data_IF_167382984931
#
_entry.id   IF_167382984931
#
_cell.length_a   1.000
_cell.length_b   1.000
_cell.length_c   1.000
_cell.angle_alpha   90.00
_cell.angle_beta   90.00
_cell.angle_gamma   90.00
#
_symmetry.space_group_name_H-M   'P 1'
#
loop_
_entity.id
_entity.type
_entity.pdbx_description
1 polymer ?
#
# COMPACT_ATOMS: atom_id res chain seq x y z
N UNK A 1 -19.50 1.13 11.61
CA UNK A 1 -18.47 1.49 11.33
C UNK A 1 -17.95 0.74 9.77
N UNK A 2 -17.30 1.30 9.21
CA UNK A 2 -17.04 1.20 7.74
C UNK A 2 -15.61 0.57 7.62
N UNK A 3 -15.31 -0.07 7.01
CA UNK A 3 -13.70 -0.68 6.57
C UNK A 3 -13.70 -0.46 5.02
N UNK A 4 -12.59 0.56 4.56
CA UNK A 4 -12.43 0.94 2.94
C UNK A 4 -10.94 0.71 2.82
N UNK A 5 -10.40 0.04 2.22
CA UNK A 5 -9.64 0.03 1.21
C UNK A 5 -9.39 0.57 0.32
N UNK A 6 -7.95 1.41 0.73
CA UNK A 6 -7.57 2.49 -0.24
C UNK A 6 -6.11 2.05 -0.74
N UNK A 7 -6.24 1.30 -2.01
CA UNK A 7 -5.21 0.82 -2.86
C UNK A 7 -4.43 2.21 -3.43
N UNK A 8 -2.90 2.06 -3.45
CA UNK A 8 -2.24 3.14 -4.17
C UNK A 8 -0.93 2.70 -4.57
N UNK A 9 -0.34 3.37 -5.57
CA UNK A 9 0.60 2.86 -6.51
C UNK A 9 1.61 4.62 -6.27
N UNK A 10 0.69 5.19 -5.12
CA UNK A 10 1.86 6.59 -4.57
C UNK A 10 1.95 7.53 -5.86
N UNK A 11 1.05 7.53 -6.83
CA UNK A 11 0.25 8.54 -7.70
C UNK A 11 0.00 9.82 -7.12
N UNK A 12 -0.01 10.48 -8.17
CA UNK A 12 -0.91 11.37 -8.32
C UNK A 12 -2.07 11.60 -8.29
N UNK A 13 -2.68 10.45 -8.94
CA UNK A 13 -4.34 10.11 -9.33
C UNK A 13 -4.77 9.38 -8.13
N UNK A 14 -3.93 7.87 -6.84
CA UNK A 14 -4.12 7.53 -6.65
C UNK A 14 -4.54 8.80 -5.06
N UNK A 15 -3.74 9.28 -5.06
CA UNK A 15 -3.44 10.65 -4.17
C UNK A 15 -5.17 11.46 -4.47
N UNK A 16 -5.41 11.80 -5.09
CA UNK A 16 -6.66 12.25 -5.82
C UNK A 16 -8.12 11.28 -5.09
N UNK A 17 -7.85 10.04 -5.50
CA UNK A 17 -8.93 9.37 -5.47
C UNK A 17 -9.21 8.95 -3.61
N UNK A 18 -7.79 9.15 -3.11
CA UNK A 18 -7.80 9.00 -1.75
C UNK A 18 -8.82 10.09 -1.18
N UNK A 19 -7.88 11.40 -1.55
CA UNK A 19 -8.67 12.72 -0.73
C UNK A 19 -10.70 12.59 -1.10
N UNK A 20 -10.82 12.45 -2.59
CA UNK A 20 -12.40 12.28 -2.63
C UNK A 20 -12.90 11.19 -1.63
N UNK A 21 -12.61 9.91 -1.56
CA UNK A 21 -12.74 8.76 -0.66
C UNK A 21 -13.11 9.46 1.22
N UNK A 22 -11.89 9.91 1.32
CA UNK A 22 -11.81 10.34 2.25
C UNK A 22 -13.20 11.52 2.94
N UNK A 23 -13.18 12.79 1.99
CA UNK A 23 -13.69 13.49 1.77
C UNK A 23 -15.49 13.08 1.73
N UNK A 24 -15.86 11.90 0.98
CA UNK A 24 -16.85 11.35 0.92
C UNK A 24 -17.66 10.68 2.04
N UNK A 25 -16.43 10.15 3.08
CA UNK A 25 -17.26 9.48 4.11
C UNK A 25 -16.69 10.50 5.41
N UNK A 26 -16.73 11.59 5.08
CA UNK A 26 -16.54 12.89 6.62
C UNK A 26 -17.46 12.55 7.77
N UNK A 27 -18.32 12.07 7.52
CA UNK A 27 -19.60 12.16 8.42
C UNK A 27 -19.67 10.79 9.17
N UNK A 28 -19.14 9.67 8.20
CA UNK A 28 -19.25 8.76 8.72
C UNK A 28 -17.73 8.05 10.25
N UNK A 29 -18.19 7.03 10.40
CA UNK A 29 -16.79 6.50 10.87
C UNK A 29 -16.17 4.93 10.59
N UNK A 30 -15.23 5.41 9.95
CA UNK A 30 -14.33 4.77 8.96
C UNK A 30 -12.87 4.15 9.01
N UNK A 31 -12.37 2.94 9.26
CA UNK A 31 -11.49 2.83 9.39
C UNK A 31 -10.74 2.80 7.48
N UNK A 32 -9.66 3.92 7.42
CA UNK A 32 -9.51 3.36 6.36
C UNK A 32 -8.02 2.44 6.30
N UNK A 33 -7.89 1.68 5.09
CA UNK A 33 -6.89 0.76 5.33
C UNK A 33 -6.24 1.20 3.44
N UNK A 34 -4.79 2.18 4.16
CA UNK A 34 -3.76 2.71 2.92
C UNK A 34 -3.16 1.24 2.20
N UNK A 35 -3.63 0.73 1.22
CA UNK A 35 -2.73 -0.48 0.65
C UNK A 35 -1.99 -0.40 -0.42
N UNK A 36 -0.53 -1.14 -0.68
CA UNK A 36 -0.13 -1.16 -1.11
C UNK A 36 0.81 -2.37 -1.95
N UNK A 37 0.39 -2.91 -3.21
CA UNK A 37 1.00 -4.02 -3.49
C UNK A 37 2.37 -4.24 -4.52
N UNK A 38 3.54 -4.21 -3.48
CA UNK A 38 4.78 -4.34 -4.53
C UNK A 38 5.24 -5.34 -4.89
N UNK A 39 5.79 -5.37 -6.23
CA UNK A 39 6.16 -6.60 -6.38
C UNK A 39 7.88 -6.81 -6.69
N UNK A 40 8.68 -6.93 -5.68
CA UNK A 40 9.73 -7.50 -5.35
C UNK A 40 10.19 -7.74 -7.08
N UNK A 41 11.41 -7.40 -7.67
CA UNK A 41 11.82 -8.03 -8.99
C UNK A 41 12.33 -9.46 -9.16
N UNK A 42 12.16 -9.94 -8.15
CA UNK A 42 13.17 -11.38 -7.87
C UNK A 42 12.19 -12.39 -7.68
N UNK A 43 11.92 -12.48 -8.73
CA UNK A 43 11.60 -13.63 -9.57
C UNK A 43 12.75 -14.19 -10.12
N UNK A 44 12.68 -15.73 -9.66
CA UNK A 44 13.85 -16.74 -10.42
C UNK A 44 15.53 -16.80 -9.25
N UNK A 45 15.46 -17.90 -8.46
CA UNK A 45 16.41 -18.01 -7.28
C UNK A 45 17.54 -18.54 -8.27
N UNK A 46 17.33 -18.65 -9.42
CA UNK A 46 18.57 -18.59 -10.69
C UNK A 46 19.49 -17.13 -10.56
N UNK A 47 18.32 -16.32 -10.62
CA UNK A 47 19.18 -14.30 -10.63
C UNK A 47 20.24 -14.23 -9.12
N UNK A 48 19.46 -14.76 -7.78
CA UNK A 48 20.27 -14.75 -6.69
C UNK A 48 22.03 -15.62 -6.83
N UNK A 49 21.74 -16.32 -7.63
CA UNK A 49 23.41 -17.34 -7.57
C UNK A 49 23.87 -16.24 -9.05
N UNK A 50 23.45 -15.94 -9.74
CA UNK A 50 24.10 -15.03 -10.48
C UNK A 50 24.97 -13.54 -9.72
N UNK A 51 24.47 -13.07 -9.13
CA UNK A 51 24.39 -11.74 -8.97
C UNK A 51 24.10 -11.83 -6.92
N UNK A 52 25.35 -11.68 -6.34
CA UNK A 52 25.41 -11.52 -4.90
C UNK A 52 25.06 -10.29 -4.67
N UNK A 53 25.10 -9.23 -5.56
CA UNK A 53 24.62 -7.88 -5.32
C UNK A 53 23.28 -7.55 -5.08
N UNK A 54 22.64 -8.65 -5.44
CA UNK A 54 20.92 -8.24 -5.28
C UNK A 54 20.55 -9.23 -3.90
N UNK A 55 21.14 -9.58 -3.51
CA UNK A 55 21.13 -9.76 -1.47
C UNK A 55 20.46 -8.79 -0.82
N UNK A 56 19.54 -8.59 -0.20
CA UNK A 56 19.18 -7.51 0.49
C UNK A 56 18.09 -6.57 -0.35
N UNK A 57 17.76 -6.54 -1.90
CA UNK A 57 16.74 -5.38 -3.29
C UNK A 57 15.62 -5.66 -2.23
N UNK A 58 15.24 -6.98 -2.11
CA UNK A 58 14.30 -7.47 -1.66
C UNK A 58 13.29 -6.56 -0.34
N UNK A 59 14.25 -6.55 0.76
CA UNK A 59 14.50 -5.80 1.85
C UNK A 59 14.23 -4.09 1.74
N UNK A 60 14.87 -4.10 0.66
CA UNK A 60 14.97 -2.40 0.73
C UNK A 60 13.67 -2.33 -0.36
N UNK A 61 13.42 -2.74 -1.03
CA UNK A 61 12.08 -2.63 -1.87
C UNK A 61 10.68 -2.39 -1.01
N UNK A 62 10.65 -3.40 0.12
CA UNK A 62 9.99 -3.65 0.69
C UNK A 62 9.90 -2.14 2.06
N UNK A 63 11.24 -2.31 2.29
CA UNK A 63 11.38 -0.88 2.95
C UNK A 63 10.71 0.52 2.35
N UNK A 64 11.31 0.88 1.50
CA UNK A 64 10.77 1.61 0.40
C UNK A 64 9.23 2.03 0.25
N UNK A 65 8.40 0.79 0.43
CA UNK A 65 7.29 0.98 0.64
C UNK A 65 6.74 1.32 1.13
N UNK A 66 6.76 0.82 2.57
CA UNK A 66 6.57 0.61 3.91
C UNK A 66 6.60 2.17 4.61
N UNK A 67 7.66 2.94 3.63
CA UNK A 67 8.09 4.58 4.09
C UNK A 67 7.37 5.14 3.53
N UNK A 68 7.21 4.63 2.32
CA UNK A 68 6.15 5.65 1.27
C UNK A 68 4.70 5.21 1.77
N UNK A 69 4.43 4.52 2.48
CA UNK A 69 2.82 4.62 3.06
C UNK A 69 3.02 5.30 4.43
N UNK A 70 3.91 5.04 5.10
CA UNK A 70 4.15 5.95 6.38
C UNK A 70 3.85 7.36 6.59
N UNK A 71 4.60 7.71 4.83
CA UNK A 71 4.47 9.20 4.30
C UNK A 71 3.19 9.72 3.96
N UNK A 72 2.43 9.29 3.10
CA UNK A 72 1.62 9.56 2.64
C UNK A 72 0.24 9.78 4.02
N UNK A 73 0.31 8.32 5.16
CA UNK A 73 0.00 8.59 6.09
C UNK A 73 -0.35 9.96 6.95
N UNK A 74 0.71 10.16 7.16
CA UNK A 74 1.49 11.26 7.55
C UNK A 74 0.85 12.99 7.11
N UNK A 75 0.84 12.65 5.52
CA UNK A 75 0.14 13.39 4.60
C UNK A 75 -1.36 13.72 4.30
N UNK A 76 -2.19 12.48 5.04
CA UNK A 76 -3.36 12.41 4.93
C UNK A 76 -3.40 12.91 6.68
N UNK A 77 -3.10 12.95 7.44
CA UNK A 77 -3.69 13.24 8.84
C UNK A 77 -2.78 14.84 8.59
N UNK A 78 -1.91 15.44 8.44
CA UNK A 78 -1.83 16.56 7.77
C UNK A 78 -2.62 17.45 6.84
N UNK A 79 -3.19 17.19 6.48
CA UNK A 79 -4.42 17.49 4.95
C UNK A 79 -5.41 17.70 5.48
N UNK A 80 -5.82 16.51 6.03
CA UNK A 80 -7.68 16.45 6.81
C UNK A 80 -7.70 16.54 8.31
N UNK A 81 -6.97 16.98 8.83
CA UNK A 81 -6.60 16.77 10.50
C UNK A 81 -7.45 15.78 11.14
N UNK A 82 -6.78 15.33 12.46
CA UNK A 82 -7.53 14.47 13.33
C UNK A 82 -8.95 14.27 13.40
N UNK A 83 -9.81 13.85 12.82
CA UNK A 83 -11.36 13.79 12.60
C UNK A 83 -11.44 12.58 13.75
N UNK A 84 -11.79 12.43 14.56
CA UNK A 84 -12.26 11.30 15.50
C UNK A 84 -13.10 10.33 14.72
N UNK A 85 -14.02 10.53 13.86
CA UNK A 85 -14.43 9.73 13.02
C UNK A 85 -13.75 8.39 12.06
N UNK A 86 -12.17 8.72 12.09
CA UNK A 86 -11.11 8.58 11.19
C UNK A 86 -10.52 7.46 11.30
N UNK A 87 -9.82 6.53 11.23
CA UNK A 87 -9.26 5.77 11.44
C UNK A 87 -8.33 5.44 10.66
N UNK A 88 -6.65 5.14 10.11
CA UNK A 88 -5.77 5.12 9.07
C UNK A 88 -4.94 3.75 9.52
N UNK A 89 -4.94 3.12 8.70
CA UNK A 89 -4.08 1.64 8.66
C UNK A 89 -3.29 1.12 7.75
N UNK A 90 -1.99 1.26 7.37
CA UNK A 90 -1.13 0.59 6.92
C UNK A 90 -1.14 -0.79 5.81
N UNK A 91 -1.25 -1.21 5.11
CA UNK A 91 -1.16 -2.76 4.81
C UNK A 91 -0.34 -2.80 3.55
N UNK A 92 1.04 -3.37 3.17
CA UNK A 92 2.12 -4.05 2.28
C UNK A 92 1.70 -5.53 2.28
N UNK A 93 1.41 -5.90 0.38
CA UNK A 93 1.68 -6.94 -0.05
C UNK A 93 2.92 -6.89 -1.10
N UNK A 94 3.21 -8.32 -0.92
CA UNK A 94 4.15 -8.64 -1.66
C UNK A 94 3.87 -9.32 -3.09
N UNK A 95 2.59 -9.06 -3.34
CA UNK A 95 2.43 -10.11 -4.71
C UNK A 95 1.12 -9.12 -5.40
N UNK A 96 1.17 -9.24 -6.83
CA UNK A 96 -0.26 -8.39 -7.36
C UNK A 96 -1.20 -9.23 -7.05
N UNK A 97 -2.00 -8.41 -7.07
CA UNK A 97 -3.45 -8.58 -6.88
C UNK A 97 -3.85 -10.01 -7.78
N UNK A 98 -3.44 -9.42 -8.98
CA UNK A 98 -3.83 -11.06 -10.00
C UNK A 98 -3.39 -12.02 -9.40
N UNK A 99 -2.31 -12.54 -8.78
CA UNK A 99 -1.66 -13.42 -8.75
C UNK A 99 -2.31 -14.55 -7.72
N UNK A 100 -3.55 -13.83 -6.75
CA UNK A 100 -3.88 -14.51 -5.99
C UNK A 100 -5.67 -15.11 -6.62
N UNK A 101 -5.80 -14.77 -7.78
CA UNK A 101 -6.80 -15.33 -8.70
C UNK A 101 -6.15 -17.10 -9.19
N UNK A 102 -5.22 -16.95 -9.23
CA UNK A 102 -4.22 -18.18 -10.09
C UNK A 102 -4.17 -19.10 -9.23
N UNK A 103 -3.78 -19.06 -8.10
CA UNK A 103 -3.33 -19.86 -7.44
C UNK A 103 -4.83 -21.08 -6.53
N UNK A 104 -5.89 -20.25 -6.93
CA UNK A 104 -7.01 -21.28 -6.47
C UNK A 104 -7.57 -21.96 -7.38
N UNK A 105 -7.21 -22.17 -8.23
CA UNK A 105 -7.50 -23.36 -9.84
C UNK A 105 -6.44 -24.10 -10.01
N UNK A 106 -5.42 -24.53 -8.71
CA UNK A 106 -5.02 -25.85 -8.38
C UNK A 106 -5.21 -26.35 -7.01
#
# INVERSE_FOLDING_TARGET
>A
MKNILLPTDFSDNAWNAIKYAIQLYKDEECTFHLFNAYTPIIYHVEYVLINPAQFGLGDAIRNTAQESLSKLKAKILNEFKNNPNHKFETRLCDYKLADFYDDRLN
#
